data_IF_050408072566
#
_entry.id   IF_050408072566
#
_cell.length_a   1.000
_cell.length_b   1.000
_cell.length_c   1.000
_cell.angle_alpha   90.00
_cell.angle_beta   90.00
_cell.angle_gamma   90.00
#
_symmetry.space_group_name_H-M   'P 1'
#
loop_
_entity.id
_entity.type
_entity.pdbx_description
1 polymer ?
#
# COMPACT_ATOMS: atom_id res chain seq x y z
N UNK A 1 -18.37 -5.22 -15.93
CA UNK A 1 -18.01 -4.39 -14.99
C UNK A 1 -16.32 -4.37 -14.67
N UNK A 2 -16.31 -3.46 -14.69
CA UNK A 2 -14.73 -2.64 -14.31
C UNK A 2 -13.96 -3.39 -13.47
N UNK A 3 -12.85 -4.21 -13.57
CA UNK A 3 -12.39 -4.98 -13.02
C UNK A 3 -11.07 -4.15 -12.40
N UNK A 4 -11.19 -3.03 -11.71
CA UNK A 4 -10.24 -2.08 -11.41
C UNK A 4 -10.57 -1.75 -9.92
N UNK A 5 -9.49 -1.18 -9.27
CA UNK A 5 -9.72 -0.64 -7.96
C UNK A 5 -8.89 0.18 -7.75
N UNK A 6 -9.07 1.56 -6.74
CA UNK A 6 -8.09 2.59 -6.56
C UNK A 6 -7.65 2.05 -4.64
N UNK A 7 -6.33 2.00 -4.17
CA UNK A 7 -6.13 1.20 -3.07
C UNK A 7 -5.67 2.84 -2.33
N UNK A 8 -5.88 2.97 -1.16
CA UNK A 8 -5.04 4.42 -0.65
C UNK A 8 -4.53 3.41 0.25
N UNK A 9 -3.18 3.18 0.35
CA UNK A 9 -2.10 2.78 1.16
C UNK A 9 -1.48 3.83 1.86
N UNK A 10 -1.70 3.14 3.53
CA UNK A 10 -1.33 4.15 4.81
C UNK A 10 -0.66 3.05 5.70
N UNK A 11 0.75 3.71 5.49
CA UNK A 11 1.70 2.79 6.12
C UNK A 11 1.36 2.74 7.89
N UNK A 12 0.67 3.94 8.49
CA UNK A 12 1.19 3.67 9.49
C UNK A 12 0.18 2.79 10.16
N UNK A 13 -0.75 1.75 9.61
CA UNK A 13 -1.40 0.74 9.63
C UNK A 13 -0.81 -0.47 10.12
N UNK A 14 -0.03 -0.69 8.53
CA UNK A 14 0.74 -1.71 8.12
C UNK A 14 1.67 -2.15 9.11
N UNK A 15 2.65 -1.19 9.45
CA UNK A 15 3.89 -1.20 10.29
C UNK A 15 3.27 -1.50 11.44
N UNK A 16 3.36 -2.84 11.92
CA UNK A 16 3.12 -3.82 13.12
C UNK A 16 3.39 -2.09 14.44
N UNK A 17 2.64 -2.65 15.69
CA UNK A 17 2.76 -1.66 16.96
C UNK A 17 4.17 -2.20 17.58
N UNK A 18 5.30 -2.78 17.02
CA UNK A 18 6.62 -2.29 17.37
C UNK A 18 7.63 -1.56 16.87
N UNK A 19 7.00 -0.98 15.86
CA UNK A 19 7.30 0.17 15.15
C UNK A 19 7.49 1.36 15.68
N UNK A 20 8.46 2.18 15.51
CA UNK A 20 8.72 3.41 16.13
C UNK A 20 7.86 4.51 15.46
N UNK A 21 7.26 5.48 16.40
CA UNK A 21 6.39 6.53 15.87
C UNK A 21 6.68 7.64 17.09
N UNK A 22 5.89 8.87 16.47
CA UNK A 22 6.37 10.19 17.14
C UNK A 22 4.85 10.32 18.38
N UNK A 23 5.05 11.02 18.79
CA UNK A 23 3.73 11.65 19.68
C UNK A 23 2.36 11.64 19.51
N UNK A 24 2.48 11.96 17.56
CA UNK A 24 1.55 12.18 16.37
C UNK A 24 0.97 10.90 15.97
N UNK A 25 1.78 9.83 15.87
CA UNK A 25 1.55 7.97 15.63
C UNK A 25 2.02 8.17 13.99
N UNK A 26 3.18 9.27 13.78
CA UNK A 26 3.77 9.19 12.52
C UNK A 26 4.54 8.24 12.33
N UNK A 27 4.45 7.61 11.79
CA UNK A 27 5.69 6.08 11.39
C UNK A 27 7.04 7.31 10.51
N UNK A 28 8.19 7.02 11.53
CA UNK A 28 9.78 7.75 11.07
C UNK A 28 10.56 6.53 10.58
N UNK A 29 10.04 5.04 10.71
CA UNK A 29 10.75 3.95 10.48
C UNK A 29 10.76 3.68 8.92
N UNK A 30 11.54 4.41 8.08
CA UNK A 30 11.28 4.24 6.34
C UNK A 30 11.63 3.09 6.16
N UNK A 31 12.36 2.34 6.67
CA UNK A 31 12.19 0.56 6.58
C UNK A 31 11.41 -0.27 6.52
N UNK A 32 10.82 -0.25 7.52
CA UNK A 32 9.37 -0.31 7.80
C UNK A 32 8.11 -0.16 6.96
N UNK A 33 8.06 1.19 6.80
CA UNK A 33 7.43 1.54 5.34
C UNK A 33 7.71 1.23 4.33
N UNK A 34 8.81 0.87 4.05
CA UNK A 34 9.09 0.06 2.22
C UNK A 34 8.92 -1.27 2.94
N UNK A 35 9.09 -1.88 4.08
CA UNK A 35 8.99 -3.53 3.98
C UNK A 35 6.96 -3.66 3.96
N UNK A 36 6.46 -2.35 4.77
CA UNK A 36 5.21 -2.52 4.70
C UNK A 36 4.65 -2.87 3.66
N UNK A 37 4.94 -1.94 2.04
CA UNK A 37 4.88 -1.08 1.21
C UNK A 37 4.98 -2.52 0.22
N UNK A 38 6.12 -3.88 0.49
CA UNK A 38 6.93 -5.01 -0.28
C UNK A 38 5.94 -5.92 -0.20
N UNK A 39 4.90 -6.04 0.99
CA UNK A 39 3.96 -7.37 1.28
C UNK A 39 2.85 -6.71 1.08
N UNK A 40 2.85 -5.41 1.12
CA UNK A 40 1.17 -4.86 0.45
C UNK A 40 0.92 -5.21 -0.62
N UNK A 41 2.19 -5.05 -1.64
CA UNK A 41 2.46 -5.64 -3.69
C UNK A 41 2.24 -6.77 -3.38
N UNK A 42 2.95 -7.93 -2.40
CA UNK A 42 3.04 -8.70 -2.82
C UNK A 42 1.66 -10.11 -2.77
N UNK A 43 1.05 -9.34 -1.67
CA UNK A 43 -0.15 -9.68 -1.10
C UNK A 43 -1.69 -9.52 -2.51
N UNK A 44 -1.11 -8.23 -2.95
CA UNK A 44 -1.95 -8.16 -3.90
C UNK A 44 -1.65 -8.48 -5.27
N UNK A 45 -0.56 -9.36 -5.66
CA UNK A 45 0.05 -10.30 -6.85
C UNK A 45 -0.74 -11.80 -6.05
N UNK A 46 -0.42 -11.87 -5.58
CA UNK A 46 -0.99 -13.10 -4.77
C UNK A 46 -2.53 -13.58 -5.40
N UNK A 47 -2.59 -12.17 -5.02
CA UNK A 47 -4.55 -12.34 -5.08
C UNK A 47 -4.64 -11.86 -6.58
N UNK A 48 -3.28 -12.15 -7.69
CA UNK A 48 -3.97 -11.82 -9.15
C UNK A 48 -4.27 -10.42 -9.21
N UNK A 49 -4.15 -9.32 -8.50
CA UNK A 49 -3.78 -8.17 -8.95
C UNK A 49 -2.80 -7.52 -9.42
N UNK A 50 -3.00 -7.04 -10.78
CA UNK A 50 -1.98 -6.30 -11.20
C UNK A 50 -1.69 -4.71 -10.70
N UNK A 51 -0.60 -4.19 -10.32
CA UNK A 51 -0.01 -3.07 -9.90
C UNK A 51 0.01 -2.09 -11.25
N UNK A 52 -0.68 -1.15 -11.60
CA UNK A 52 -0.78 -0.29 -12.94
C UNK A 52 0.12 0.96 -12.89
N UNK A 53 -0.41 0.94 -11.90
CA UNK A 53 0.09 2.96 -11.18
C UNK A 53 0.17 3.15 -9.88
N UNK A 54 1.17 3.44 -9.65
CA UNK A 54 0.82 4.17 -8.14
C UNK A 54 1.53 5.51 -8.11
N UNK A 55 0.96 6.49 -7.07
CA UNK A 55 1.74 8.03 -7.22
C UNK A 55 1.84 8.06 -5.46
N UNK A 56 2.21 9.01 -4.76
CA UNK A 56 2.23 9.95 -3.59
C UNK A 56 0.87 10.63 -3.36
N UNK A 57 0.08 10.75 -1.94
CA UNK A 57 -1.25 11.19 -2.21
C UNK A 57 -0.98 12.52 -2.18
N UNK A 58 -1.55 13.78 -2.83
CA UNK A 58 -1.26 15.37 -2.57
C UNK A 58 -2.07 15.57 -1.36
N UNK A 59 -2.74 14.49 -0.91
CA UNK A 59 -3.35 15.39 0.74
C UNK A 59 -2.64 14.50 0.97
N UNK A 60 -1.42 15.16 2.01
CA UNK A 60 -1.04 14.95 3.30
C UNK A 60 -1.42 14.79 4.10
N UNK A 61 -1.28 12.96 4.88
CA UNK A 61 -2.34 12.55 5.89
C UNK A 61 -2.15 13.81 7.02
N UNK A 62 -3.56 13.31 7.98
CA UNK A 62 -3.76 14.56 8.96
C UNK A 62 -2.56 15.03 9.70
N UNK A 63 -1.77 14.23 10.05
CA UNK A 63 -0.38 13.46 10.86
C UNK A 63 0.74 14.18 10.10
N UNK A 64 1.13 13.71 8.75
CA UNK A 64 1.83 13.94 8.11
C UNK A 64 2.85 12.31 7.33
N UNK A 65 1.95 11.57 7.82
CA UNK A 65 2.76 9.95 7.19
C UNK A 65 2.05 10.04 5.57
N UNK A 66 3.27 9.63 4.94
CA UNK A 66 2.93 9.87 3.34
C UNK A 66 2.50 8.60 2.96
N UNK A 67 1.18 8.64 2.65
CA UNK A 67 -0.30 7.92 2.17
C UNK A 67 0.39 8.12 0.34
N UNK A 68 0.24 6.63 0.00
CA UNK A 68 0.15 6.43 -1.26
C UNK A 68 -0.61 5.77 -1.87
N UNK A 69 -1.46 6.45 -3.20
CA UNK A 69 -2.73 5.49 -4.15
C UNK A 69 -2.08 4.80 -5.40
N UNK A 70 -2.61 3.37 -5.45
CA UNK A 70 -2.25 2.41 -6.07
C UNK A 70 -3.34 2.32 -6.99
N UNK A 71 -3.57 2.04 -7.91
CA UNK A 71 -4.25 1.45 -9.48
C UNK A 71 -4.24 0.10 -9.76
N UNK A 72 -4.95 -0.78 -9.65
CA UNK A 72 -5.04 -2.28 -9.72
C UNK A 72 -5.80 -2.64 -10.73
N UNK A 73 -5.50 -3.18 -11.66
CA UNK A 73 -6.48 -4.27 -12.21
C UNK A 73 -6.66 -5.81 -11.67
N UNK A 74 -7.83 -6.42 -12.19
CA UNK A 74 -7.85 -7.79 -11.65
C UNK A 74 -7.32 -8.32 -13.00
N UNK A 75 -6.41 -9.55 -12.85
CA UNK A 75 -5.90 -10.88 -13.78
C UNK A 75 -6.62 -11.84 -13.75
N UNK A 76 -7.70 -11.57 -14.65
CA UNK A 76 -8.35 -12.68 -14.69
C UNK A 76 -7.62 -13.97 -15.34
N UNK A 77 -5.84 -13.91 -16.13
CA UNK A 77 -5.58 -15.40 -16.26
C UNK A 77 -5.69 -16.47 -15.59
N UNK A 78 -6.47 -17.30 -16.30
CA UNK A 78 -6.30 -18.73 -15.94
C UNK A 78 -4.83 -19.60 -16.03
N UNK A 79 -4.37 -19.87 -15.14
CA UNK A 79 -2.90 -20.49 -15.14
C UNK A 79 -3.54 -21.61 -15.72
N UNK A 80 -3.62 -22.10 -17.22
CA UNK A 80 -3.88 -23.32 -17.57
C UNK A 80 -2.73 -24.15 -17.26
N UNK A 81 -2.64 -24.69 -16.46
CA UNK A 81 -1.53 -25.61 -16.26
C UNK A 81 -2.03 -27.01 -16.54
#
# INVERSE_FOLDING_TARGET
>A
SSSEIIILFKPQFEVGNTVKRDKKGVVQDQKAIELARLRFIEATQKLQWECLKNSPSQLQGKEGNLEELFYFKKNFRINND
#
